data_IF_528788832487
#
_entry.id   IF_528788832487
#
_cell.length_a   1.000
_cell.length_b   1.000
_cell.length_c   1.000
_cell.angle_alpha   90.00
_cell.angle_beta   90.00
_cell.angle_gamma   90.00
#
_symmetry.space_group_name_H-M   'P 1'
#
loop_
_entity.id
_entity.type
_entity.pdbx_description
1 polymer ?
#
# COMPACT_ATOMS: atom_id res chain seq x y z
N UNK A 1 3.90 -65.01 34.04
CA UNK A 1 4.92 -64.50 33.98
C UNK A 1 5.03 -63.52 33.20
N UNK A 2 5.66 -62.37 33.46
CA UNK A 2 6.39 -61.51 32.68
C UNK A 2 7.26 -61.49 31.24
N UNK A 3 6.95 -60.92 30.46
CA UNK A 3 7.14 -58.96 30.43
C UNK A 3 6.33 -58.81 29.09
N UNK A 4 5.53 -57.56 28.60
CA UNK A 4 6.50 -56.19 28.66
C UNK A 4 7.64 -56.34 27.79
N UNK A 5 8.07 -54.92 26.90
CA UNK A 5 7.03 -53.68 26.93
C UNK A 5 8.22 -53.36 25.75
N UNK A 6 7.89 -52.04 25.15
CA UNK A 6 8.82 -51.16 24.24
C UNK A 6 9.42 -51.45 23.31
N UNK A 7 9.87 -50.28 22.01
CA UNK A 7 9.27 -49.74 21.80
C UNK A 7 9.98 -49.10 20.59
N UNK A 8 9.97 -48.43 19.45
CA UNK A 8 10.32 -47.21 18.56
C UNK A 8 11.73 -47.31 18.39
N UNK A 9 12.15 -47.75 17.20
CA UNK A 9 12.92 -46.54 16.21
C UNK A 9 13.22 -47.01 14.69
N UNK A 10 12.22 -46.05 13.89
CA UNK A 10 13.06 -45.69 13.20
C UNK A 10 13.45 -46.33 11.37
N UNK A 11 12.61 -45.84 10.65
CA UNK A 11 13.04 -45.57 8.99
C UNK A 11 13.47 -46.66 8.32
N UNK A 12 13.66 -46.82 7.31
CA UNK A 12 13.98 -46.86 5.96
C UNK A 12 12.56 -47.68 5.17
N UNK A 13 12.51 -46.38 3.81
CA UNK A 13 12.33 -45.96 2.78
C UNK A 13 11.17 -47.17 2.01
N UNK A 14 9.98 -46.63 1.21
CA UNK A 14 9.37 -47.46 0.49
C UNK A 14 9.15 -46.29 -0.74
N UNK A 15 9.80 -46.68 -1.86
CA UNK A 15 10.31 -46.17 -3.71
C UNK A 15 8.47 -46.61 -3.81
N UNK A 16 8.06 -45.72 -4.63
CA UNK A 16 7.13 -46.31 -5.57
C UNK A 16 7.04 -44.92 -6.88
N UNK A 17 8.33 -45.43 -7.38
CA UNK A 17 7.72 -44.92 -9.38
C UNK A 17 7.54 -44.44 -9.75
N UNK A 18 8.57 -43.08 -10.02
CA UNK A 18 8.05 -42.28 -10.93
C UNK A 18 8.01 -43.10 -12.92
N UNK A 19 7.00 -43.00 -13.51
CA UNK A 19 6.82 -43.32 -15.08
C UNK A 19 7.94 -42.45 -16.13
N UNK A 20 8.40 -43.44 -16.29
CA UNK A 20 9.49 -43.05 -17.52
C UNK A 20 8.88 -41.84 -18.19
N UNK A 21 9.91 -41.17 -18.88
CA UNK A 21 10.20 -40.60 -19.68
C UNK A 21 10.37 -41.11 -21.51
N UNK A 22 9.82 -41.62 -22.72
CA UNK A 22 10.65 -42.03 -23.41
C UNK A 22 11.02 -40.65 -24.02
N UNK A 23 12.35 -40.80 -24.54
CA UNK A 23 13.59 -39.92 -25.19
C UNK A 23 13.28 -40.43 -27.00
N UNK A 24 13.10 -39.49 -27.30
CA UNK A 24 13.18 -39.86 -28.89
C UNK A 24 13.86 -38.50 -29.43
N UNK A 25 15.06 -38.69 -30.00
CA UNK A 25 15.75 -37.61 -30.94
C UNK A 25 14.97 -37.26 -32.34
N UNK A 26 14.57 -35.80 -32.26
CA UNK A 26 14.63 -34.90 -33.28
C UNK A 26 15.29 -33.92 -33.50
N UNK A 27 16.18 -33.68 -34.43
CA UNK A 27 16.87 -32.76 -34.81
C UNK A 27 16.36 -31.58 -35.22
N UNK A 28 17.06 -30.09 -35.49
CA UNK A 28 16.47 -29.17 -35.50
C UNK A 28 15.89 -28.61 -37.11
N UNK A 29 15.10 -28.39 -37.50
CA UNK A 29 14.04 -28.08 -38.86
C UNK A 29 13.98 -26.23 -38.09
N UNK A 30 14.86 -25.60 -39.26
CA UNK A 30 14.28 -24.11 -39.29
C UNK A 30 13.22 -24.14 -40.76
N UNK A 31 12.07 -24.19 -39.41
CA UNK A 31 10.79 -23.38 -40.14
C UNK A 31 10.47 -22.37 -40.07
N UNK A 32 11.14 -21.62 -40.83
CA UNK A 32 10.46 -19.60 -41.09
C UNK A 32 8.83 -19.63 -41.45
N UNK A 33 8.06 -20.11 -40.13
CA UNK A 33 6.69 -19.95 -40.11
C UNK A 33 6.07 -18.24 -39.65
N UNK A 34 6.19 -17.58 -40.64
CA UNK A 34 5.60 -16.26 -40.77
C UNK A 34 4.25 -16.74 -40.70
N UNK A 35 3.75 -16.51 -38.90
CA UNK A 35 2.58 -16.45 -38.15
C UNK A 35 2.46 -14.79 -38.08
N UNK A 36 1.37 -14.13 -38.61
CA UNK A 36 1.59 -12.94 -38.27
C UNK A 36 1.02 -12.67 -36.91
N UNK A 37 1.29 -13.00 -35.45
CA UNK A 37 0.73 -13.31 -34.19
C UNK A 37 1.22 -12.24 -33.06
N UNK A 38 2.63 -11.66 -33.67
CA UNK A 38 3.42 -10.33 -33.27
C UNK A 38 2.60 -9.53 -33.07
N UNK A 39 1.73 -8.29 -33.75
CA UNK A 39 1.41 -7.40 -33.75
C UNK A 39 -0.04 -6.71 -32.54
N UNK A 40 -0.18 -7.80 -32.07
CA UNK A 40 -1.23 -7.65 -30.60
C UNK A 40 -0.44 -7.99 -29.45
N UNK A 41 0.41 -8.06 -29.24
CA UNK A 41 1.07 -8.89 -28.24
C UNK A 41 2.19 -7.56 -27.54
N UNK A 42 1.95 -7.13 -26.16
CA UNK A 42 2.86 -6.09 -24.92
C UNK A 42 3.59 -7.12 -24.51
N UNK A 43 5.11 -6.73 -24.20
CA UNK A 43 6.08 -7.38 -23.37
C UNK A 43 6.64 -6.44 -22.17
N UNK A 44 7.04 -6.91 -21.02
CA UNK A 44 7.49 -6.23 -20.22
C UNK A 44 8.99 -5.34 -20.82
N UNK A 45 9.03 -4.57 -20.44
CA UNK A 45 10.53 -3.78 -21.11
C UNK A 45 11.26 -4.10 -19.47
N UNK A 46 12.20 -4.32 -19.97
CA UNK A 46 13.83 -4.85 -18.74
C UNK A 46 14.81 -3.08 -18.97
N UNK A 47 15.15 -2.69 -18.11
CA UNK A 47 15.59 -1.94 -17.74
C UNK A 47 14.78 -0.28 -17.76
N UNK A 48 13.84 -0.82 -16.50
CA UNK A 48 13.34 0.93 -15.86
C UNK A 48 13.86 1.55 -15.01
N UNK A 49 13.96 2.57 -14.71
CA UNK A 49 15.29 3.48 -14.32
C UNK A 49 13.90 3.79 -13.26
N UNK A 50 14.67 4.23 -11.73
CA UNK A 50 13.85 4.63 -10.81
C UNK A 50 14.21 5.49 -10.18
N UNK A 51 13.52 6.57 -9.51
CA UNK A 51 14.04 7.47 -8.59
C UNK A 51 12.74 7.53 -7.21
N UNK A 52 12.68 7.46 -6.14
CA UNK A 52 12.09 7.82 -5.17
C UNK A 52 12.62 8.49 -4.10
N UNK A 53 11.33 8.71 -3.18
CA UNK A 53 11.43 9.71 -2.09
C UNK A 53 10.21 9.11 -1.31
N UNK A 54 10.67 8.01 0.12
CA UNK A 54 9.25 7.73 0.72
C UNK A 54 9.47 8.38 1.99
N UNK A 55 10.30 9.64 1.96
CA UNK A 55 10.07 10.58 2.94
C UNK A 55 8.97 10.81 3.64
N UNK A 56 7.80 10.29 4.75
CA UNK A 56 6.50 10.55 5.15
C UNK A 56 6.23 12.24 6.07
N UNK A 57 7.70 12.80 5.87
CA UNK A 57 7.70 14.12 6.23
C UNK A 57 7.18 15.24 5.00
N UNK A 58 7.00 14.51 3.84
CA UNK A 58 6.33 15.42 2.91
C UNK A 58 4.83 14.69 2.75
N UNK A 59 4.22 15.69 1.70
CA UNK A 59 2.59 15.36 1.91
C UNK A 59 2.21 14.16 1.09
N UNK A 60 2.83 13.38 0.73
CA UNK A 60 3.26 12.10 -0.15
C UNK A 60 4.25 11.63 -0.36
N UNK A 61 4.50 10.38 -0.39
CA UNK A 61 6.03 9.80 -0.96
C UNK A 61 5.61 9.22 -2.32
N UNK A 62 6.86 9.37 -3.51
CA UNK A 62 6.72 8.92 -4.58
C UNK A 62 7.71 7.92 -4.87
N UNK A 63 7.12 7.33 -6.14
CA UNK A 63 8.13 6.55 -7.25
C UNK A 63 7.36 7.08 -8.88
N UNK A 64 9.22 7.46 -9.10
CA UNK A 64 8.80 7.35 -10.30
C UNK A 64 9.72 6.54 -10.81
N UNK A 65 9.03 5.90 -12.23
CA UNK A 65 9.66 5.03 -13.36
C UNK A 65 9.84 5.15 -14.82
N UNK A 66 10.73 5.51 -15.00
CA UNK A 66 11.39 5.57 -16.28
C UNK A 66 12.11 5.19 -17.35
N UNK A 67 11.58 4.65 -18.81
CA UNK A 67 11.84 4.45 -19.39
C UNK A 67 11.64 5.07 -20.84
N UNK A 68 12.77 5.21 -21.47
CA UNK A 68 13.25 5.58 -22.86
C UNK A 68 12.11 7.62 -22.21
N UNK A 69 11.07 7.48 -23.10
CA UNK A 69 10.23 8.63 -23.20
C UNK A 69 9.13 8.84 -22.53
N UNK A 70 9.20 7.73 -21.76
CA UNK A 70 7.67 7.55 -20.88
C UNK A 70 8.29 7.48 -19.46
N UNK A 71 7.28 8.36 -18.49
CA UNK A 71 7.67 8.24 -17.01
C UNK A 71 6.31 7.81 -16.23
N UNK A 72 6.55 6.74 -15.91
CA UNK A 72 5.25 6.78 -14.99
C UNK A 72 5.66 7.14 -13.21
N UNK A 73 4.58 8.16 -13.10
CA UNK A 73 4.63 8.74 -12.00
C UNK A 73 3.51 8.19 -10.60
N UNK A 74 4.24 7.54 -9.70
CA UNK A 74 3.18 6.57 -8.89
C UNK A 74 3.34 8.06 -7.59
N UNK A 75 2.43 7.98 -6.61
CA UNK A 75 2.05 9.23 -5.36
C UNK A 75 1.33 8.10 -4.58
N UNK A 76 2.18 8.51 -3.26
CA UNK A 76 1.17 7.64 -2.09
C UNK A 76 0.68 8.74 -1.34
N UNK A 77 -0.23 8.54 -0.45
CA UNK A 77 -1.25 9.82 0.00
C UNK A 77 -1.71 8.75 1.08
N UNK A 78 -1.07 8.68 2.22
CA UNK A 78 -1.81 7.67 3.44
C UNK A 78 -2.08 6.23 2.71
N UNK A 79 -3.31 5.30 2.91
CA UNK A 79 -3.81 4.45 2.30
C UNK A 79 -3.38 4.53 0.45
N UNK A 80 -3.97 4.92 0.38
CA UNK A 80 -4.51 4.98 -1.38
C UNK A 80 -2.82 5.94 -2.23
N UNK A 81 -3.37 5.31 -3.61
CA UNK A 81 -2.28 5.66 -4.60
C UNK A 81 -2.97 6.03 -6.29
N UNK A 82 -2.02 7.26 -6.13
CA UNK A 82 -2.07 7.23 -7.54
C UNK A 82 -1.05 7.69 -8.91
N UNK A 83 -1.70 7.60 -10.19
CA UNK A 83 -0.55 7.30 -11.48
C UNK A 83 -1.07 8.53 -12.04
N UNK A 84 0.25 9.05 -12.51
CA UNK A 84 -0.13 9.85 -13.72
C UNK A 84 1.76 9.42 -14.66
N UNK A 85 1.03 9.39 -16.04
CA UNK A 85 2.30 9.42 -17.14
C UNK A 85 2.70 10.93 -17.91
N UNK A 86 4.10 10.75 -18.36
CA UNK A 86 4.24 11.74 -18.87
C UNK A 86 4.90 10.61 -20.11
N UNK A 87 5.22 11.39 -21.36
CA UNK A 87 5.78 10.74 -22.83
C UNK A 87 6.12 12.31 -23.55
N UNK A 88 7.56 12.22 -23.20
CA UNK A 88 8.32 12.77 -23.99
C UNK A 88 8.75 14.28 -22.71
N UNK A 89 8.06 14.47 -21.52
CA UNK A 89 8.30 15.22 -20.19
C UNK A 89 6.93 15.88 -20.64
N UNK A 90 5.65 15.51 -21.36
CA UNK A 90 4.75 15.97 -21.26
C UNK A 90 3.68 15.64 -20.74
N UNK A 91 2.60 15.75 -19.86
CA UNK A 91 1.25 15.41 -19.15
C UNK A 91 1.08 14.11 -20.34
N UNK A 92 1.13 13.30 -20.20
CA UNK A 92 0.02 11.83 -21.42
C UNK A 92 -1.26 11.42 -20.43
N UNK A 93 -1.03 10.98 -18.62
CA UNK A 93 -1.88 11.01 -18.42
C UNK A 93 -2.02 11.96 -17.17
N UNK A 94 -3.02 12.54 -17.04
CA UNK A 94 -2.96 12.95 -15.36
C UNK A 94 -3.53 12.02 -14.22
N UNK A 95 -3.40 12.87 -12.83
CA UNK A 95 -3.18 11.80 -12.25
C UNK A 95 -4.96 11.35 -12.03
N UNK A 96 -4.67 10.44 -11.30
CA UNK A 96 -6.06 9.06 -11.42
C UNK A 96 -5.83 8.29 -9.99
N UNK A 97 -6.59 7.66 -9.07
CA UNK A 97 -6.52 6.80 -8.50
C UNK A 97 -6.23 5.25 -8.79
N UNK A 98 -5.88 4.58 -7.97
CA UNK A 98 -5.42 3.32 -8.37
C UNK A 98 -5.47 2.44 -7.78
N UNK A 99 -6.03 0.92 -7.82
CA UNK A 99 -5.80 0.01 -6.84
C UNK A 99 -4.02 -0.72 -7.00
N UNK A 100 -3.63 -0.07 -5.63
CA UNK A 100 -2.03 -0.65 -5.14
C UNK A 100 -2.33 -0.92 -3.70
N UNK A 101 -2.27 -2.18 -2.92
CA UNK A 101 -2.68 -1.89 -1.68
C UNK A 101 -1.55 -2.43 -0.88
N UNK A 102 -0.76 -1.99 -0.49
CA UNK A 102 0.89 -2.66 0.03
C UNK A 102 0.53 -2.25 1.73
N UNK A 103 -0.42 -1.17 2.14
CA UNK A 103 -0.09 -0.89 3.61
C UNK A 103 -0.22 -1.42 4.96
N UNK A 104 -0.42 -3.02 3.95
CA UNK A 104 -0.96 -3.67 5.08
C UNK A 104 -0.13 -4.97 5.35
N UNK A 105 0.40 -5.15 4.01
CA UNK A 105 1.16 -6.98 4.19
C UNK A 105 2.40 -6.58 3.50
N UNK A 106 3.00 -5.43 2.94
CA UNK A 106 4.18 -5.34 2.12
C UNK A 106 5.09 -3.53 2.01
N UNK A 107 5.71 -3.55 2.43
CA UNK A 107 6.97 -2.31 2.17
C UNK A 107 6.72 -1.97 0.77
N UNK A 108 7.05 -0.30 0.41
CA UNK A 108 6.94 0.46 -0.84
C UNK A 108 8.00 -0.08 -1.71
N UNK A 109 9.38 -0.42 -0.95
CA UNK A 109 10.59 -1.08 -1.79
C UNK A 109 10.72 -2.34 -2.11
N UNK A 110 9.58 -3.28 -1.50
CA UNK A 110 9.03 -4.45 -2.25
C UNK A 110 8.05 -4.57 -3.36
N UNK A 111 7.02 -3.53 -2.91
CA UNK A 111 5.86 -3.52 -3.90
C UNK A 111 6.50 -3.17 -5.16
N UNK A 112 7.51 -1.90 -5.47
CA UNK A 112 7.86 -1.32 -6.58
C UNK A 112 8.92 -2.06 -7.45
N UNK A 113 9.85 -3.21 -6.86
CA UNK A 113 9.88 -4.42 -7.69
C UNK A 113 9.49 -5.50 -8.46
N UNK A 114 7.87 -5.13 -8.00
CA UNK A 114 6.67 -6.15 -8.74
C UNK A 114 5.77 -4.93 -9.79
N UNK A 115 6.38 -4.22 -9.98
CA UNK A 115 5.91 -3.18 -10.93
C UNK A 115 6.45 -3.11 -12.05
N UNK A 116 5.54 -3.66 -13.38
CA UNK A 116 6.03 -3.99 -14.64
C UNK A 116 5.27 -3.28 -15.56
N UNK A 117 5.66 -2.78 -16.65
CA UNK A 117 5.37 -2.23 -17.48
C UNK A 117 5.42 -2.75 -18.92
N UNK A 118 4.45 -2.66 -19.71
CA UNK A 118 4.25 -3.40 -21.00
C UNK A 118 4.19 -2.87 -22.29
N UNK A 119 5.58 -2.64 -22.86
CA UNK A 119 4.98 -2.55 -24.56
C UNK A 119 4.92 -2.83 -25.51
N UNK A 120 4.12 -2.29 -26.33
CA UNK A 120 4.40 -3.13 -27.80
C UNK A 120 5.59 -2.16 -28.76
N UNK A 121 6.68 -3.30 -28.88
CA UNK A 121 7.92 -3.44 -29.60
C UNK A 121 8.39 -1.81 -29.19
N UNK A 122 8.73 -1.61 -27.55
CA UNK A 122 8.86 -0.42 -27.20
C UNK A 122 8.27 1.44 -27.23
N UNK A 123 7.08 0.72 -27.65
CA UNK A 123 6.20 2.13 -28.21
C UNK A 123 5.97 2.67 -27.08
N UNK A 124 6.03 4.20 -26.64
CA UNK A 124 5.06 4.89 -25.61
C UNK A 124 4.10 5.23 -25.74
N UNK A 125 3.39 5.38 -26.73
CA UNK A 125 2.25 5.49 -27.30
C UNK A 125 0.99 5.02 -26.57
N UNK A 126 1.40 4.00 -25.92
CA UNK A 126 0.46 3.01 -25.71
C UNK A 126 0.70 2.05 -24.45
N UNK A 127 0.19 1.25 -23.57
CA UNK A 127 0.83 0.28 -22.99
C UNK A 127 -0.17 -0.54 -21.20
N UNK A 128 0.39 -0.98 -21.09
CA UNK A 128 -0.10 -1.88 -19.81
C UNK A 128 1.01 -1.27 -18.57
N UNK A 129 -0.10 -1.41 -17.73
CA UNK A 129 0.82 -1.20 -16.52
C UNK A 129 -0.11 -2.75 -15.10
N UNK A 130 1.12 -3.23 -14.83
CA UNK A 130 0.67 -4.27 -13.51
C UNK A 130 1.16 -3.73 -12.38
N UNK A 131 0.19 -3.60 -11.52
CA UNK A 131 0.42 -3.32 -10.33
C UNK A 131 0.28 -4.59 -8.74
N UNK A 132 1.13 -4.53 -8.12
CA UNK A 132 0.80 -5.55 -7.22
C UNK A 132 -0.46 -5.02 -5.96
N UNK A 133 -0.80 -6.37 -5.74
CA UNK A 133 -1.89 -6.06 -4.85
C UNK A 133 -2.03 -7.02 -4.07
N UNK A 134 -2.87 -7.11 -2.92
CA UNK A 134 -3.36 -8.84 -2.29
C UNK A 134 -4.65 -8.61 -1.83
N UNK A 135 -4.80 -10.10 -2.32
CA UNK A 135 -6.36 -10.20 -1.44
C UNK A 135 -6.05 -10.82 -0.18
N UNK A 136 -7.08 -11.26 0.51
CA UNK A 136 -7.01 -11.81 2.04
C UNK A 136 -6.23 -12.90 1.53
N UNK A 137 -6.36 -13.97 0.28
CA UNK A 137 -5.85 -15.46 0.25
C UNK A 137 -4.87 -15.25 -1.20
N UNK A 138 -4.17 -14.30 -1.54
CA UNK A 138 -3.78 -14.51 -2.96
C UNK A 138 -2.80 -12.97 -2.76
N UNK A 139 -1.92 -13.27 -3.59
CA UNK A 139 -1.27 -11.72 -4.01
C UNK A 139 -1.41 -11.89 -5.69
N UNK A 140 -1.87 -10.48 -6.19
CA UNK A 140 -2.80 -10.72 -7.13
C UNK A 140 -1.96 -9.03 -8.21
N UNK A 141 -2.03 -8.86 -9.21
CA UNK A 141 -2.23 -7.90 -10.14
C UNK A 141 -2.94 -6.86 -10.62
N UNK A 142 -3.81 -5.96 -10.43
CA UNK A 142 -3.69 -4.65 -11.05
C UNK A 142 -3.91 -4.23 -12.02
N UNK A 143 -4.29 -4.62 -13.84
CA UNK A 143 -3.76 -4.39 -14.94
C UNK A 143 -4.52 -3.44 -15.70
N UNK A 144 -3.91 -2.48 -15.71
CA UNK A 144 -4.19 -0.73 -16.57
C UNK A 144 -3.67 -0.90 -17.71
N UNK A 145 -4.66 -0.23 -18.77
CA UNK A 145 -4.27 -0.23 -19.87
C UNK A 145 -4.20 1.88 -20.18
N UNK A 146 -2.94 2.06 -20.42
CA UNK A 146 -2.52 3.80 -20.86
C UNK A 146 -2.49 3.56 -21.91
N UNK A 147 -3.08 4.93 -22.80
CA UNK A 147 -2.98 5.68 -23.62
C UNK A 147 -3.38 6.70 -23.91
N UNK A 148 -2.75 7.76 -24.37
CA UNK A 148 -3.06 9.46 -24.08
C UNK A 148 -4.32 9.80 -23.20
N UNK A 149 -4.29 10.96 -22.73
CA UNK A 149 -5.46 10.91 -21.80
C UNK A 149 -6.12 10.29 -21.31
N UNK A 150 -5.94 8.48 -20.92
CA UNK A 150 -6.69 7.37 -20.48
C UNK A 150 -6.26 6.85 -19.67
N UNK A 151 -6.10 6.42 -18.96
CA UNK A 151 -5.68 5.07 -17.89
C UNK A 151 -7.08 4.26 -17.16
N UNK A 152 -7.17 3.22 -18.19
CA UNK A 152 -8.57 2.22 -17.80
C UNK A 152 -7.98 0.87 -17.20
N UNK A 153 -8.95 0.58 -15.97
CA UNK A 153 -8.98 -0.97 -15.38
C UNK A 153 -9.26 -1.96 -16.25
N UNK A 154 -8.38 -2.78 -16.73
CA UNK A 154 -8.94 -3.79 -17.52
C UNK A 154 -9.19 -5.17 -16.11
N UNK A 155 -8.21 -5.10 -14.78
CA UNK A 155 -8.87 -6.33 -14.15
C UNK A 155 -7.76 -6.77 -13.18
N UNK A 156 -8.34 -7.23 -12.35
CA UNK A 156 -7.20 -8.27 -11.03
C UNK A 156 -7.08 -9.50 -11.67
N UNK A 157 -5.57 -9.95 -11.69
CA UNK A 157 -5.13 -11.21 -11.78
C UNK A 157 -4.72 -11.88 -10.91
N UNK A 158 -4.42 -13.17 -10.34
CA UNK A 158 -3.87 -14.01 -9.36
C UNK A 158 -3.14 -14.45 -9.62
N UNK A 159 -2.62 -14.76 -8.77
CA UNK A 159 -0.54 -15.10 -8.65
C UNK A 159 -0.24 -16.02 -7.48
N UNK A 160 -0.33 -17.49 -7.15
CA UNK A 160 0.28 -17.89 -5.99
C UNK A 160 1.14 -17.36 -5.13
N UNK A 161 2.36 -16.76 -5.67
CA UNK A 161 3.20 -15.92 -5.03
C UNK A 161 3.83 -14.88 -6.13
N UNK A 162 4.46 -13.75 -5.75
CA UNK A 162 5.17 -12.93 -6.48
C UNK A 162 6.18 -13.27 -7.08
N UNK A 163 6.25 -14.49 -8.88
CA UNK A 163 7.08 -15.01 -9.04
C UNK A 163 8.53 -14.12 -10.02
N UNK A 164 9.76 -14.73 -9.97
CA UNK A 164 10.36 -14.22 -11.07
C UNK A 164 10.12 -14.47 -12.04
N UNK A 165 9.51 -13.71 -13.13
CA UNK A 165 9.49 -13.48 -14.47
C UNK A 165 9.27 -12.37 -15.29
N UNK A 166 9.09 -12.46 -16.65
CA UNK A 166 8.94 -11.49 -17.54
C UNK A 166 7.46 -11.41 -17.61
N UNK A 167 6.75 -10.11 -18.33
CA UNK A 167 5.11 -9.97 -18.23
C UNK A 167 5.36 -10.08 -19.72
N UNK A 168 3.90 -10.60 -20.01
CA UNK A 168 3.02 -10.26 -21.71
C UNK A 168 2.27 -10.27 -21.47
N UNK A 169 0.98 -9.61 -22.34
CA UNK A 169 -0.07 -9.05 -22.51
C UNK A 169 -0.72 -9.47 -24.13
N UNK A 170 -1.87 -10.55 -24.49
CA UNK A 170 -2.16 -11.20 -25.26
C UNK A 170 -3.24 -10.05 -25.91
N UNK A 171 -3.41 -9.36 -26.91
CA UNK A 171 -4.83 -8.26 -26.48
C UNK A 171 -6.28 -9.17 -27.41
N UNK A 172 -5.82 -9.88 -28.05
CA UNK A 172 -6.37 -10.70 -28.92
C UNK A 172 -7.22 -11.53 -27.66
N UNK A 173 -6.43 -12.38 -27.14
CA UNK A 173 -6.91 -13.53 -26.41
C UNK A 173 -7.21 -12.59 -24.50
N UNK A 174 -7.41 -11.13 -24.56
CA UNK A 174 -7.34 -10.70 -23.39
C UNK A 174 -6.48 -11.58 -22.09
N UNK A 175 -5.32 -12.11 -22.31
CA UNK A 175 -4.55 -12.82 -21.14
C UNK A 175 -3.41 -12.34 -21.14
N UNK A 176 -3.04 -12.39 -19.73
CA UNK A 176 -2.04 -12.07 -18.74
C UNK A 176 -0.85 -13.55 -18.88
N UNK A 177 0.09 -13.62 -18.96
CA UNK A 177 0.81 -14.00 -18.86
C UNK A 177 2.87 -14.10 -18.02
N UNK A 178 2.84 -14.76 -17.31
CA UNK A 178 4.61 -14.99 -16.84
C UNK A 178 5.39 -15.47 -17.49
N UNK A 179 6.21 -15.43 -18.05
CA UNK A 179 7.29 -16.24 -18.36
C UNK A 179 8.26 -16.08 -17.91
N UNK A 180 8.47 -17.26 -17.23
CA UNK A 180 9.84 -18.00 -16.09
C UNK A 180 11.01 -17.96 -16.64
N UNK A 181 10.66 -18.94 -18.27
CA UNK A 181 11.96 -19.03 -19.17
C UNK A 181 11.17 -18.98 -20.62
N UNK A 182 12.21 -19.01 -21.31
CA UNK A 182 11.82 -18.72 -23.00
C UNK A 182 10.95 -20.10 -23.50
N UNK A 183 10.75 -21.24 -22.29
CA UNK A 183 10.16 -22.43 -23.05
C UNK A 183 8.96 -22.37 -21.98
N UNK A 184 8.66 -21.67 -20.15
CA UNK A 184 7.61 -21.84 -19.82
C UNK A 184 7.08 -20.69 -19.52
N UNK A 185 6.08 -20.38 -20.39
CA UNK A 185 4.36 -19.51 -20.19
C UNK A 185 3.71 -19.84 -19.01
N UNK A 186 3.41 -19.38 -18.32
CA UNK A 186 2.13 -19.52 -17.40
C UNK A 186 1.29 -18.35 -17.58
N UNK A 187 -0.21 -18.77 -18.13
CA UNK A 187 -1.23 -18.29 -17.93
C UNK A 187 -1.40 -17.56 -16.21
N UNK A 188 -2.06 -16.70 -16.33
CA UNK A 188 -2.82 -15.87 -14.97
C UNK A 188 -4.29 -15.96 -15.51
N UNK A 189 -5.09 -16.40 -14.24
CA UNK A 189 -6.28 -15.92 -13.82
C UNK A 189 -6.69 -14.57 -13.90
N UNK A 190 -8.47 -14.36 -14.59
CA UNK A 190 -8.27 -13.08 -13.89
C UNK A 190 -9.89 -13.71 -12.93
N UNK A 191 -9.51 -12.39 -11.72
CA UNK A 191 -10.80 -12.80 -10.84
C UNK A 191 -12.12 -11.60 -11.29
N UNK A 192 -13.08 -12.02 -10.51
CA UNK A 192 -13.89 -10.78 -11.07
C UNK A 192 -14.29 -10.36 -9.71
N UNK A 193 -14.29 -9.25 -9.39
CA UNK A 193 -14.19 -8.59 -8.14
C UNK A 193 -15.40 -7.13 -8.36
N UNK A 194 -16.18 -7.15 -7.29
CA UNK A 194 -17.29 -5.98 -7.56
C UNK A 194 -16.26 -4.86 -7.17
N UNK A 195 -15.48 -3.80 -7.86
CA UNK A 195 -15.04 -2.75 -7.35
C UNK A 195 -15.96 -1.51 -7.90
N UNK A 196 -16.85 -1.31 -6.55
CA UNK A 196 -17.63 -0.62 -6.47
C UNK A 196 -16.48 0.19 -4.85
N UNK A 197 -15.86 -0.24 -5.43
CA UNK A 197 -14.94 0.70 -4.22
C UNK A 197 -14.92 2.44 -4.49
N UNK A 198 -15.50 3.47 -4.16
CA UNK A 198 -15.44 4.77 -4.28
C UNK A 198 -14.25 5.51 -3.63
N UNK A 199 -12.79 5.67 -4.41
CA UNK A 199 -12.09 6.25 -3.81
C UNK A 199 -13.02 7.69 -2.83
N UNK A 200 -13.02 7.97 -1.96
CA UNK A 200 -13.01 8.96 -1.10
C UNK A 200 -11.87 10.23 -1.20
N UNK A 201 -12.43 11.37 -1.47
CA UNK A 201 -11.67 12.64 -1.17
C UNK A 201 -10.60 13.10 -2.76
N UNK A 202 -10.82 12.07 -3.95
CA UNK A 202 -10.32 12.11 -4.76
C UNK A 202 -9.85 13.71 -5.21
N UNK A 203 -10.50 14.56 -5.29
CA UNK A 203 -10.53 15.87 -5.87
C UNK A 203 -9.38 16.87 -4.81
N UNK A 204 -9.64 16.29 -3.77
CA UNK A 204 -8.75 16.80 -2.89
C UNK A 204 -6.72 16.55 -2.90
N UNK A 205 -6.65 15.32 -2.88
CA UNK A 205 -5.33 14.71 -3.26
C UNK A 205 -5.36 15.52 -4.80
N UNK A 206 -5.95 15.46 -5.96
CA UNK A 206 -5.53 15.32 -7.20
C UNK A 206 -4.89 16.83 -7.06
N UNK A 207 -5.34 17.72 -5.74
CA UNK A 207 -4.96 19.37 -5.66
C UNK A 207 -3.81 19.52 -5.34
N UNK A 208 -3.34 18.39 -4.24
CA UNK A 208 -2.03 18.38 -3.82
C UNK A 208 -1.35 17.84 -4.26
N UNK A 209 -1.63 17.16 -5.29
CA UNK A 209 -0.51 16.12 -6.18
C UNK A 209 0.17 17.32 -7.52
N UNK A 210 -1.12 18.00 -7.71
CA UNK A 210 -0.72 19.23 -8.93
C UNK A 210 0.07 20.18 -8.29
N UNK A 211 1.03 20.35 -6.94
CA UNK A 211 1.82 21.20 -6.57
C UNK A 211 0.75 22.45 -6.50
N UNK A 212 -0.45 22.71 -6.03
CA UNK A 212 -1.42 23.99 -5.49
C UNK A 212 -1.03 24.02 -4.20
N UNK A 213 -0.33 23.19 -3.11
CA UNK A 213 -0.36 23.99 -1.92
C UNK A 213 0.85 23.48 -1.18
N UNK A 214 1.72 24.56 -1.12
CA UNK A 214 2.52 23.96 0.00
C UNK A 214 2.06 24.35 1.25
N UNK A 215 1.22 23.72 2.29
CA UNK A 215 0.43 24.11 3.19
C UNK A 215 1.13 24.49 4.43
N UNK A 216 1.94 25.68 4.49
CA UNK A 216 2.48 25.93 5.52
C UNK A 216 1.44 25.84 6.93
N UNK A 217 2.51 25.71 8.05
CA UNK A 217 1.87 25.45 9.15
C UNK A 217 2.26 26.32 10.03
N UNK A 218 1.73 26.57 11.18
CA UNK A 218 1.84 27.84 12.02
C UNK A 218 1.84 27.35 13.87
N UNK A 219 2.01 28.02 14.54
CA UNK A 219 1.52 27.33 16.28
C UNK A 219 0.54 27.31 16.01
N UNK A 220 -0.42 26.42 17.02
CA UNK A 220 -1.98 26.67 17.16
C UNK A 220 -2.18 27.00 18.54
N UNK A 221 -3.04 27.91 18.01
CA UNK A 221 -4.04 28.45 19.08
C UNK A 221 -5.12 27.43 20.12
N UNK A 222 -5.40 26.66 19.09
CA UNK A 222 -6.38 25.90 19.99
C UNK A 222 -5.99 25.15 21.48
N UNK A 223 -7.20 25.36 22.07
CA UNK A 223 -7.83 25.11 23.24
C UNK A 223 -8.75 23.99 23.88
N UNK A 224 -8.74 23.27 24.40
CA UNK A 224 -10.00 22.52 24.23
C UNK A 224 -9.61 20.89 24.69
N UNK A 225 -10.74 20.23 25.07
CA UNK A 225 -10.33 18.27 25.52
C UNK A 225 -12.10 18.13 24.84
N UNK A 226 -11.59 16.90 24.01
CA UNK A 226 -12.33 16.22 23.18
C UNK A 226 -12.07 14.80 23.21
N UNK A 227 -13.71 14.21 23.27
CA UNK A 227 -13.63 12.75 23.47
C UNK A 227 -14.38 12.13 22.74
N UNK A 228 -14.89 10.68 22.61
CA UNK A 228 -15.71 9.91 21.82
C UNK A 228 -17.22 9.86 22.78
N UNK A 229 -16.39 9.86 24.32
CA UNK A 229 -17.63 10.07 25.43
C UNK A 229 -16.87 10.53 26.06
N UNK A 230 -17.39 11.83 26.61
CA UNK A 230 -16.85 12.56 27.60
C UNK A 230 -17.02 12.44 29.48
N UNK A 231 -17.94 11.49 29.39
CA UNK A 231 -18.24 10.45 30.40
C UNK A 231 -17.43 9.51 30.40
N UNK A 232 -16.65 8.92 29.98
CA UNK A 232 -15.57 8.02 29.89
C UNK A 232 -14.04 8.25 29.37
N UNK A 233 -13.21 8.21 30.24
CA UNK A 233 -12.06 8.47 29.58
C UNK A 233 -11.22 7.38 28.83
N UNK A 234 -11.84 6.68 27.81
CA UNK A 234 -11.41 5.74 27.16
C UNK A 234 -10.18 6.49 25.68
N UNK A 235 -11.52 7.79 24.91
CA UNK A 235 -10.08 8.32 24.19
C UNK A 235 -10.75 9.73 24.03
N UNK A 236 -9.42 10.19 24.83
CA UNK A 236 -9.42 11.87 24.71
C UNK A 236 -8.33 12.78 24.27
N UNK A 237 -8.83 13.64 23.40
CA UNK A 237 -7.80 14.41 23.04
C UNK A 237 -7.78 15.99 24.07
N UNK A 238 -6.65 15.86 24.83
CA UNK A 238 -6.31 17.75 25.08
C UNK A 238 -5.31 18.15 24.81
N UNK A 239 -5.68 18.93 24.05
CA UNK A 239 -5.42 20.32 23.32
C UNK A 239 -5.22 21.84 24.03
N UNK A 240 -3.72 21.92 24.37
CA UNK A 240 -3.48 23.01 24.93
C UNK A 240 -2.43 23.82 24.06
N UNK A 241 -2.72 24.95 23.06
CA UNK A 241 -1.82 25.32 22.19
C UNK A 241 -1.09 24.51 21.12
N UNK A 242 0.40 24.58 21.61
CA UNK A 242 1.40 23.81 20.62
C UNK A 242 1.57 22.14 21.36
N UNK A 243 0.78 21.94 22.36
CA UNK A 243 0.98 20.62 23.39
C UNK A 243 -0.25 20.40 23.45
N UNK A 244 0.08 18.63 23.42
CA UNK A 244 -1.57 17.82 23.90
C UNK A 244 -1.57 16.28 23.96
N UNK A 245 -2.24 16.45 24.92
CA UNK A 245 -2.18 14.57 25.15
C UNK A 245 -3.24 13.66 24.47
N UNK A 246 -3.07 12.60 24.49
CA UNK A 246 -3.67 11.44 23.68
C UNK A 246 -3.76 10.33 24.26
N UNK A 247 -5.22 10.34 24.42
CA UNK A 247 -5.36 8.86 25.55
C UNK A 247 -6.53 7.72 24.19
N UNK A 248 -5.66 6.80 23.84
CA UNK A 248 -5.66 5.68 23.09
C UNK A 248 -6.13 4.14 23.75
N UNK A 249 -7.00 4.13 24.10
CA UNK A 249 -7.80 3.10 25.16
C UNK A 249 -8.03 1.44 23.78
N UNK A 250 -7.64 0.60 24.19
CA UNK A 250 -7.32 -0.84 24.16
C UNK A 250 -6.72 -1.74 25.29
N UNK A 251 -6.84 -2.83 24.66
CA UNK A 251 -5.96 -3.92 25.31
C UNK A 251 -4.60 -3.38 25.65
N UNK A 252 -4.07 -2.25 25.24
CA UNK A 252 -2.91 -1.60 25.46
C UNK A 252 -3.33 -0.07 25.38
N UNK A 253 -3.59 -0.19 27.08
CA UNK A 253 -3.68 1.52 26.71
C UNK A 253 -2.56 2.18 26.59
N UNK A 254 -2.85 3.18 25.66
CA UNK A 254 -1.45 4.14 25.13
C UNK A 254 -1.45 5.55 25.41
N UNK A 255 -1.12 6.11 25.95
CA UNK A 255 -1.09 7.53 26.41
C UNK A 255 0.14 8.05 25.67
N UNK A 256 0.07 9.40 25.10
CA UNK A 256 0.56 9.77 24.50
C UNK A 256 0.91 11.44 24.38
N UNK A 257 1.85 12.08 24.49
CA UNK A 257 2.27 13.37 24.61
C UNK A 257 2.43 14.10 22.99
N UNK A 258 1.53 15.08 23.06
CA UNK A 258 1.60 15.54 21.33
C UNK A 258 2.21 17.13 21.42
N UNK A 259 2.96 17.28 19.89
CA UNK A 259 2.97 18.34 19.26
C UNK A 259 1.88 18.99 18.38
N UNK A 260 1.30 19.64 18.35
CA UNK A 260 0.35 20.26 18.06
C UNK A 260 0.90 21.45 17.13
N UNK A 261 0.10 21.25 15.55
CA UNK A 261 0.48 22.14 14.33
C UNK A 261 -0.48 22.76 13.52
N UNK A 262 -0.98 23.77 13.37
CA UNK A 262 -1.91 24.34 12.65
C UNK A 262 -1.82 24.41 11.25
N UNK A 263 -2.68 23.76 10.31
CA UNK A 263 -2.43 24.18 8.92
C UNK A 263 -3.04 25.34 8.49
N UNK A 264 -2.25 26.11 7.95
CA UNK A 264 -2.87 27.74 7.39
C UNK A 264 -4.53 27.66 6.76
N UNK A 265 -5.09 28.33 6.80
CA UNK A 265 -6.41 28.61 6.46
C UNK A 265 -7.04 27.86 6.30
N UNK A 266 -7.06 27.09 7.25
CA UNK A 266 -8.54 25.35 7.98
C UNK A 266 -8.53 25.56 9.21
N UNK A 267 -9.55 24.74 9.59
CA UNK A 267 -9.93 24.25 10.63
C UNK A 267 -9.07 22.43 11.26
N UNK A 268 -7.82 22.67 10.65
CA UNK A 268 -7.02 21.35 10.06
C UNK A 268 -5.67 21.62 11.04
N UNK A 269 -5.62 20.73 12.22
CA UNK A 269 -4.00 20.76 13.28
C UNK A 269 -3.69 19.29 12.98
N UNK A 270 -2.13 19.46 12.83
CA UNK A 270 -1.58 18.46 13.22
C UNK A 270 -1.02 17.87 13.89
N UNK A 271 -1.11 16.55 14.29
CA UNK A 271 -0.46 15.96 15.52
C UNK A 271 0.84 15.08 15.14
N UNK A 272 1.86 15.49 15.58
CA UNK A 272 2.75 14.58 16.13
C UNK A 272 3.46 13.95 17.37
N UNK A 273 4.15 12.80 17.51
CA UNK A 273 4.21 11.83 18.93
C UNK A 273 5.54 13.47 19.17
N UNK A 274 5.12 13.31 20.39
CA UNK A 274 6.28 14.12 21.64
C UNK A 274 7.07 12.95 22.49
N UNK A 275 6.25 12.33 23.48
CA UNK A 275 6.70 11.04 24.18
C UNK A 275 5.74 10.29 24.14
N UNK A 276 6.12 8.63 24.75
CA UNK A 276 5.22 7.96 25.60
C UNK A 276 5.05 8.71 27.15
N UNK A 277 3.54 9.34 27.32
CA UNK A 277 3.46 9.62 28.82
C UNK A 277 3.17 8.13 29.47
N UNK A 278 2.68 7.22 29.78
CA UNK A 278 2.46 6.00 29.17
C UNK A 278 2.14 4.81 28.88
N UNK A 279 2.14 3.52 29.00
CA UNK A 279 1.64 2.64 28.55
C UNK A 279 1.03 1.42 29.76
N UNK A 280 0.12 0.88 29.59
CA UNK A 280 -0.59 -0.35 30.05
C UNK A 280 -0.55 -1.81 29.66
N UNK A 281 0.41 -2.41 30.05
CA UNK A 281 0.67 -3.85 29.56
C UNK A 281 -0.14 -4.61 29.89
N UNK A 282 -1.46 -4.93 29.23
CA UNK A 282 -2.37 -5.56 29.76
C UNK A 282 -2.36 -7.31 29.90
N UNK A 283 -0.68 -7.57 28.77
CA UNK A 283 -0.58 -8.76 28.25
C UNK A 283 0.80 -8.67 28.02
N UNK A 284 2.03 -9.72 28.56
CA UNK A 284 3.74 -9.87 28.13
C UNK A 284 3.93 -9.68 27.06
N UNK A 285 3.06 -10.30 25.53
CA UNK A 285 3.13 -10.42 24.78
C UNK A 285 2.83 -9.74 23.32
N UNK A 286 1.84 -8.41 24.31
CA UNK A 286 1.62 -7.35 23.34
C UNK A 286 2.96 -6.19 23.13
N UNK A 287 2.60 -6.07 21.62
CA UNK A 287 3.97 -5.04 21.01
C UNK A 287 3.77 -3.44 21.88
N UNK A 288 5.13 -3.19 22.31
CA UNK A 288 5.32 -2.26 23.34
C UNK A 288 5.81 -1.22 22.38
N UNK A 289 5.52 0.16 22.95
CA UNK A 289 5.96 1.15 22.56
C UNK A 289 7.36 1.37 23.07
N UNK A 290 8.62 2.18 22.19
CA UNK A 290 9.93 2.11 22.53
C UNK A 290 9.89 3.84 22.41
N UNK A 291 9.85 5.13 23.10
CA UNK A 291 9.69 6.40 22.73
C UNK A 291 10.86 6.57 22.15
N UNK A 292 12.50 5.71 22.18
CA UNK A 292 13.31 6.58 21.20
C UNK A 292 13.46 5.92 19.80
N UNK A 293 12.28 5.05 19.37
CA UNK A 293 12.27 4.17 18.06
C UNK A 293 11.24 4.36 17.59
N UNK A 294 10.47 5.59 18.41
CA UNK A 294 9.53 5.99 17.35
C UNK A 294 9.62 7.86 17.10
N UNK A 295 9.21 8.36 15.59
CA UNK A 295 9.61 9.83 14.97
C UNK A 295 8.68 10.56 15.70
N UNK A 296 9.54 11.53 15.81
CA UNK A 296 8.92 13.02 16.34
C UNK A 296 8.72 13.59 15.74
N UNK A 297 8.99 13.72 14.34
CA UNK A 297 9.29 14.39 13.09
C UNK A 297 7.71 14.12 12.61
N UNK A 298 7.35 12.91 12.67
CA UNK A 298 6.23 12.41 11.55
C UNK A 298 4.59 12.52 12.37
N UNK A 299 3.75 13.17 11.23
CA UNK A 299 2.25 13.29 11.43
C UNK A 299 1.81 11.83 11.99
N UNK A 300 1.35 11.61 13.41
CA UNK A 300 0.78 10.39 13.79
C UNK A 300 -0.92 10.53 13.93
N UNK A 301 -1.60 11.97 13.14
CA UNK A 301 -3.08 11.84 12.75
C UNK A 301 -3.10 13.39 12.84
N UNK A 302 -4.62 13.87 12.45
CA UNK A 302 -4.84 15.08 12.34
C UNK A 302 -6.24 15.30 12.55
N UNK A 303 -6.18 16.26 13.09
CA UNK A 303 -7.96 16.90 13.99
C UNK A 303 -8.38 17.81 13.08
N UNK A 304 -9.62 17.81 12.32
CA UNK A 304 -10.46 18.41 11.98
C UNK A 304 -11.80 19.14 12.68
N UNK A 305 -11.66 20.29 13.21
CA UNK A 305 -12.61 21.00 13.58
C UNK A 305 -13.89 20.97 12.89
N UNK A 306 -14.83 20.69 13.52
CA UNK A 306 -16.41 21.12 12.70
C UNK A 306 -16.96 22.33 13.31
N UNK A 307 -17.94 22.86 12.41
CA UNK A 307 -18.43 24.01 12.65
C UNK A 307 -19.49 24.32 14.56
N UNK A 308 -20.08 22.03 14.37
CA UNK A 308 -20.64 22.38 15.92
C UNK A 308 -19.86 22.11 17.02
N UNK A 309 -18.71 22.41 17.14
CA UNK A 309 -17.59 21.97 18.08
C UNK A 309 -17.17 20.50 18.25
N UNK A 310 -17.55 19.94 17.30
CA UNK A 310 -16.99 18.36 17.43
C UNK A 310 -15.95 18.22 16.60
N UNK A 311 -14.77 17.54 16.31
CA UNK A 311 -13.81 16.97 15.79
C UNK A 311 -13.84 16.09 15.18
N UNK A 312 -13.21 15.69 14.17
CA UNK A 312 -12.92 14.63 13.15
C UNK A 312 -11.32 14.19 13.62
N UNK A 313 -11.25 13.23 14.56
CA UNK A 313 -9.61 12.49 14.39
C UNK A 313 -9.32 11.38 13.38
N UNK A 314 -8.49 12.07 12.56
CA UNK A 314 -7.88 11.02 11.26
C UNK A 314 -6.77 10.18 12.38
N UNK A 315 -6.79 9.12 12.28
CA UNK A 315 -5.49 8.41 12.93
C UNK A 315 -4.46 7.86 11.86
N UNK A 316 -3.31 8.24 11.94
CA UNK A 316 -2.31 7.50 11.10
C UNK A 316 -1.16 6.75 11.92
N UNK A 317 -1.27 6.18 12.94
CA UNK A 317 -0.46 5.53 13.61
C UNK A 317 1.12 6.16 13.55
N UNK A 318 1.76 5.02 14.65
CA UNK A 318 3.19 5.32 15.30
C UNK A 318 4.37 5.20 14.23
N UNK A 319 5.45 5.48 13.56
CA UNK A 319 6.46 5.61 12.55
C UNK A 319 7.75 4.85 13.57
N UNK A 320 8.10 3.22 13.55
CA UNK A 320 8.88 2.71 14.16
C UNK A 320 10.10 3.11 13.44
N UNK A 321 11.01 3.87 13.47
CA UNK A 321 12.59 4.46 12.81
C UNK A 321 13.27 3.14 13.03
N UNK A 322 13.32 2.06 13.65
CA UNK A 322 14.36 1.16 13.62
C UNK A 322 13.71 -0.10 12.94
N UNK A 323 12.26 -0.36 13.12
CA UNK A 323 11.64 -1.17 11.78
C UNK A 323 11.32 -0.37 10.41
N UNK A 324 11.58 1.04 10.36
CA UNK A 324 11.32 1.64 9.17
C UNK A 324 9.79 1.79 8.67
N UNK A 325 8.92 0.64 9.53
CA UNK A 325 7.02 0.70 9.23
C UNK A 325 6.26 1.69 10.39
N UNK A 326 5.16 2.01 10.08
CA UNK A 326 4.48 2.31 10.62
C UNK A 326 3.54 1.30 11.43
N UNK A 327 3.34 1.25 12.82
CA UNK A 327 2.94 0.30 14.05
C UNK A 327 1.82 1.03 14.52
N UNK A 328 0.23 0.23 15.20
CA UNK A 328 -0.65 1.11 15.57
C UNK A 328 -1.29 1.86 14.54
N UNK A 329 -1.89 0.66 13.73
CA UNK A 329 -2.36 1.81 12.42
C UNK A 329 -3.49 1.81 12.27
N UNK A 330 -4.50 1.23 13.21
CA UNK A 330 -5.77 1.42 13.66
C UNK A 330 -6.39 0.06 14.13
N UNK A 331 -6.11 -1.09 13.88
CA UNK A 331 -6.99 -2.50 14.84
C UNK A 331 -6.47 -2.29 15.66
N UNK A 332 -5.37 -2.07 16.30
CA UNK A 332 -4.63 -2.05 17.27
C UNK A 332 -4.99 -1.19 18.57
N UNK A 333 -6.36 -0.52 18.11
CA UNK A 333 -7.07 0.06 19.34
C UNK A 333 -8.70 -0.22 19.09
N UNK A 334 -8.90 -0.86 20.11
CA UNK A 334 -10.64 -1.08 19.97
C UNK A 334 -11.32 0.15 19.65
N UNK A 335 -11.56 1.36 20.48
CA UNK A 335 -11.94 2.22 19.47
C UNK A 335 -11.99 2.71 18.72
N UNK A 336 -11.20 1.90 17.26
CA UNK A 336 -10.93 2.38 16.19
C UNK A 336 -12.08 0.91 15.47
N UNK A 337 -11.51 -0.17 16.06
CA UNK A 337 -12.61 -1.67 16.03
C UNK A 337 -13.61 -1.15 15.96
N UNK A 338 -14.42 -0.73 17.05
CA UNK A 338 -15.86 0.05 17.43
C UNK A 338 -16.28 0.80 16.61
N UNK A 339 -15.95 1.75 15.53
CA UNK A 339 -15.81 2.49 14.74
C UNK A 339 -15.86 1.53 13.52
N UNK A 340 -15.93 0.13 13.13
CA UNK A 340 -15.93 -0.36 12.54
C UNK A 340 -14.25 -0.41 11.51
N UNK A 341 -13.28 -0.16 12.24
CA UNK A 341 -12.20 0.01 11.70
C UNK A 341 -12.28 1.24 10.26
N UNK A 342 -12.83 2.39 11.14
CA UNK A 342 -12.75 3.21 9.99
C UNK A 342 -12.40 4.70 10.99
N UNK A 343 -11.42 5.66 10.29
CA UNK A 343 -11.24 6.58 10.59
C UNK A 343 -11.88 7.72 9.70
N UNK A 344 -12.30 9.01 9.82
CA UNK A 344 -12.04 9.61 11.33
C UNK A 344 -12.85 8.86 12.60
N UNK A 345 -12.42 9.18 13.60
CA UNK A 345 -13.19 9.23 15.04
C UNK A 345 -13.51 10.39 15.41
N UNK A 346 -14.86 10.59 15.42
CA UNK A 346 -15.79 11.42 15.66
C UNK A 346 -15.42 11.74 17.63
N UNK A 347 -15.08 12.83 17.86
CA UNK A 347 -14.63 13.33 19.27
C UNK A 347 -15.97 14.51 19.28
N UNK A 348 -16.44 14.49 20.54
CA UNK A 348 -17.26 15.90 21.01
C UNK A 348 -16.29 16.77 21.75
N UNK A 349 -16.76 17.63 22.05
CA UNK A 349 -16.45 18.93 22.99
C UNK A 349 -16.30 18.56 24.24
N UNK A 350 -15.50 18.27 25.16
CA UNK A 350 -15.90 18.07 26.92
C UNK A 350 -15.99 19.27 27.55
N UNK A 351 -16.73 19.30 28.88
CA UNK A 351 -17.06 20.70 29.01
C UNK A 351 -16.11 21.15 30.24
#
# INVERSE_FOLDING_TARGET
MKSLLILLLWVCISCKKANSLNTANEKPSIGITTNNTKENLFTEVLNVSKQTDYNLNKPFQKLDLNHNSLTVKIRYLSERAYISIENNKKEFVSWKPVHINFFYDTSLELAEKDIHILLKENDSSEGYLLLPSFTEQFSTYSLYHFRKDTLNFIGIYEVSEFVKGTFSFDENSKKVYIHSSPSKKLKLNKIEQNQDEKFDSINEDIKLLNGKVEEQTYQSDLKGTWAVICENELTELEINKNEGYLSLYDFNAIYINLKIEKVSNKNEYLLKYASLASQQDYYKENLKIVDEEISKDKVIGKLILQKNGKAELQWTGLYNLKKQKLEFVGNDFLLIKENGDKTPLILEPCK
#
